data_IF_127225144812
#
_entry.id   IF_127225144812
#
_cell.length_a   1.000
_cell.length_b   1.000
_cell.length_c   1.000
_cell.angle_alpha   90.00
_cell.angle_beta   90.00
_cell.angle_gamma   90.00
#
_symmetry.space_group_name_H-M   'P 1'
#
loop_
_entity.id
_entity.type
_entity.pdbx_description
1 polymer ?
#
# COMPACT_ATOMS: atom_id res chain seq x y z
N UNK A 1 3.39 -16.78 -9.25
CA UNK A 1 4.88 -16.13 -8.70
C UNK A 1 5.85 -17.32 -8.43
N UNK A 2 6.51 -17.55 -7.98
CA UNK A 2 7.25 -18.68 -7.50
C UNK A 2 7.73 -19.42 -8.62
N UNK A 3 6.44 -20.39 -8.98
CA UNK A 3 7.11 -21.32 -10.09
C UNK A 3 7.37 -20.46 -11.53
N UNK A 4 7.33 -19.33 -11.50
CA UNK A 4 7.46 -18.33 -12.79
C UNK A 4 9.32 -18.34 -12.26
N UNK A 5 9.87 -18.49 -11.41
CA UNK A 5 10.96 -18.56 -10.61
C UNK A 5 12.10 -19.66 -10.34
N UNK A 6 11.02 -20.47 -11.30
CA UNK A 6 11.88 -21.95 -11.17
C UNK A 6 11.58 -22.64 -9.67
N UNK A 7 10.59 -22.43 -9.17
CA UNK A 7 10.54 -22.99 -7.55
C UNK A 7 8.95 -23.56 -8.09
N UNK A 8 9.81 -25.07 -7.70
CA UNK A 8 8.15 -25.95 -7.47
C UNK A 8 7.64 -25.69 -5.90
N UNK A 9 6.38 -25.72 -6.14
CA UNK A 9 5.04 -25.39 -4.92
C UNK A 9 4.25 -26.38 -4.91
N UNK A 10 4.24 -26.82 -3.42
CA UNK A 10 3.28 -27.58 -2.97
C UNK A 10 1.87 -26.47 -1.49
N UNK A 11 1.16 -26.61 -1.62
CA UNK A 11 0.50 -26.46 -0.51
C UNK A 11 -0.24 -27.50 0.13
N UNK A 12 -0.43 -27.61 1.62
CA UNK A 12 -0.74 -28.58 2.37
C UNK A 12 -1.75 -27.63 3.70
N UNK A 13 -2.49 -28.52 3.87
CA UNK A 13 -3.59 -27.92 4.88
C UNK A 13 -3.17 -27.93 6.02
N UNK A 14 -2.40 -26.50 6.56
CA UNK A 14 -2.14 -26.36 7.85
C UNK A 14 -2.84 -26.17 8.69
N UNK A 15 -3.83 -27.01 8.91
CA UNK A 15 -5.07 -26.93 10.21
C UNK A 15 -5.99 -25.14 10.52
N UNK A 16 -5.93 -25.26 11.67
CA UNK A 16 -6.61 -24.13 12.39
C UNK A 16 -5.54 -23.03 12.12
N UNK A 17 -4.23 -23.22 12.03
CA UNK A 17 -3.16 -22.39 11.60
C UNK A 17 -3.00 -21.70 10.20
N UNK A 18 -3.54 -22.39 9.45
CA UNK A 18 -3.60 -21.33 7.75
C UNK A 18 -2.71 -22.51 6.87
N UNK A 19 -2.49 -21.94 5.94
CA UNK A 19 -2.13 -22.61 4.59
C UNK A 19 -0.93 -22.65 4.83
N UNK A 20 -0.46 -24.00 4.66
CA UNK A 20 0.90 -24.55 4.61
C UNK A 20 1.33 -24.41 2.69
N UNK A 21 2.96 -23.82 3.15
CA UNK A 21 3.39 -24.00 1.63
C UNK A 21 4.14 -24.26 1.69
N UNK A 22 5.13 -25.62 0.58
CA UNK A 22 6.47 -26.22 0.56
C UNK A 22 6.74 -25.31 -0.62
N UNK A 23 8.11 -25.38 -1.05
CA UNK A 23 8.30 -24.42 -2.08
C UNK A 23 9.64 -25.17 -1.71
N UNK A 24 10.15 -25.89 -3.06
CA UNK A 24 11.27 -26.63 -3.35
C UNK A 24 12.07 -26.05 -4.64
N UNK A 25 13.32 -26.39 -4.34
CA UNK A 25 14.25 -25.92 -5.58
C UNK A 25 15.52 -27.02 -5.63
N UNK A 26 15.38 -27.34 -6.71
CA UNK A 26 16.59 -28.38 -6.93
C UNK A 26 16.55 -29.89 -5.82
N UNK A 27 17.93 -29.44 -4.35
CA UNK A 27 17.78 -29.93 -3.89
C UNK A 27 17.51 -29.66 -2.69
N UNK A 28 16.56 -28.59 -2.50
CA UNK A 28 16.69 -27.75 -1.03
C UNK A 28 14.76 -27.73 -1.36
N UNK A 29 14.30 -28.27 0.22
CA UNK A 29 13.19 -27.30 0.25
C UNK A 29 12.34 -27.14 1.34
N UNK A 30 11.90 -26.08 1.44
CA UNK A 30 11.28 -25.29 2.85
C UNK A 30 9.64 -24.73 3.03
N UNK A 31 8.94 -25.50 4.08
CA UNK A 31 7.93 -25.40 4.16
C UNK A 31 7.26 -24.88 5.69
N UNK A 32 6.49 -23.55 5.07
CA UNK A 32 6.33 -22.77 5.93
C UNK A 32 4.56 -22.70 6.23
N UNK A 33 4.38 -22.14 7.41
CA UNK A 33 2.43 -21.92 7.60
C UNK A 33 2.62 -20.80 7.07
N UNK A 34 1.57 -20.20 6.40
CA UNK A 34 1.39 -19.17 6.21
C UNK A 34 -0.18 -18.75 6.76
N UNK A 35 0.04 -17.96 8.13
CA UNK A 35 -1.41 -18.12 9.07
C UNK A 35 -1.91 -16.50 8.40
N UNK A 36 -3.18 -16.74 8.72
CA UNK A 36 -4.30 -14.96 8.59
C UNK A 36 -3.70 -13.60 9.37
N UNK A 37 -2.69 -13.55 10.19
CA UNK A 37 -1.72 -12.45 10.46
C UNK A 37 -0.43 -12.19 9.12
N UNK A 38 -0.12 -13.54 8.87
CA UNK A 38 0.75 -13.30 7.92
C UNK A 38 0.60 -12.72 6.67
N UNK A 39 -0.90 -12.79 6.17
CA UNK A 39 -1.60 -12.32 4.93
C UNK A 39 -2.07 -10.88 5.15
N UNK A 40 -1.44 -9.82 6.02
CA UNK A 40 -1.43 -8.40 6.59
C UNK A 40 -2.67 -8.07 6.84
N UNK A 41 -3.28 -8.70 7.56
CA UNK A 41 -4.56 -8.54 8.34
C UNK A 41 -4.00 -6.98 9.10
N UNK A 42 -3.07 -7.09 10.35
CA UNK A 42 -2.79 -6.46 10.78
C UNK A 42 -2.49 -5.29 10.31
N UNK A 43 -1.33 -5.00 8.80
CA UNK A 43 -1.07 -4.09 8.12
C UNK A 43 -2.30 -3.46 7.35
N UNK A 44 -3.25 -4.31 7.12
CA UNK A 44 -4.67 -3.74 6.75
C UNK A 44 -5.27 -2.52 7.34
N UNK A 45 -5.51 -3.33 9.03
CA UNK A 45 -6.04 -2.60 9.63
C UNK A 45 -5.02 -0.84 10.17
N UNK A 46 -3.78 -1.11 10.43
CA UNK A 46 -2.90 0.42 10.31
C UNK A 46 -3.15 0.95 9.20
N UNK A 47 -3.13 0.49 8.17
CA UNK A 47 -3.60 1.33 7.11
C UNK A 47 -4.71 1.86 6.68
N UNK A 48 -5.94 1.41 7.06
CA UNK A 48 -6.96 2.04 7.07
C UNK A 48 -7.33 3.12 8.25
N UNK A 49 -6.46 3.30 9.51
CA UNK A 49 -6.31 4.19 10.08
C UNK A 49 -5.85 4.84 9.80
N UNK A 50 -4.66 5.20 9.25
CA UNK A 50 -3.64 6.35 8.97
C UNK A 50 -4.43 7.00 7.50
N UNK A 51 -4.99 6.06 6.92
CA UNK A 51 -5.75 6.70 5.44
C UNK A 51 -6.90 7.66 5.96
N UNK A 52 -7.40 6.98 6.95
CA UNK A 52 -8.88 7.87 7.60
C UNK A 52 -8.37 8.88 8.10
N UNK A 53 -6.86 8.56 8.86
CA UNK A 53 -6.67 10.00 9.83
C UNK A 53 -5.83 11.15 8.64
N UNK A 54 -5.36 10.79 6.96
CA UNK A 54 -4.35 11.64 6.70
C UNK A 54 -5.70 12.48 5.59
N UNK A 55 -6.96 11.39 5.32
CA UNK A 55 -7.66 12.03 4.61
C UNK A 55 -8.68 13.05 5.39
N UNK A 56 -8.78 12.90 6.41
CA UNK A 56 -9.61 13.72 7.08
C UNK A 56 -9.37 15.24 7.23
N UNK A 57 -8.13 15.48 6.96
CA UNK A 57 -7.58 17.18 7.40
C UNK A 57 -7.60 17.68 6.32
N UNK A 58 -8.32 16.76 4.93
CA UNK A 58 -8.06 17.47 3.70
C UNK A 58 -9.62 17.41 2.96
N UNK A 59 -9.65 18.98 2.72
CA UNK A 59 -10.81 19.16 1.67
C UNK A 59 -11.15 18.59 0.57
N UNK A 60 -10.95 17.39 0.13
CA UNK A 60 -11.19 16.67 -0.97
C UNK A 60 -12.71 16.59 -1.47
N UNK A 61 -13.04 16.55 -2.54
CA UNK A 61 -13.91 15.78 -2.97
C UNK A 61 -14.12 13.93 -1.92
N UNK A 62 -15.42 13.41 -1.71
CA UNK A 62 -15.48 11.85 -1.63
C UNK A 62 -15.19 11.20 -2.65
N UNK A 63 -15.42 11.53 -3.92
CA UNK A 63 -15.64 10.56 -4.41
C UNK A 63 -13.34 10.10 -4.80
N UNK A 64 -12.80 11.38 -5.03
CA UNK A 64 -11.24 11.51 -5.13
C UNK A 64 -11.13 10.31 -3.44
N UNK A 65 -11.80 10.61 -3.09
CA UNK A 65 -10.82 10.37 -1.31
C UNK A 65 -11.65 8.59 -1.43
N UNK A 66 -11.70 8.30 -1.90
CA UNK A 66 -12.45 7.21 -2.32
C UNK A 66 -11.80 6.24 -3.22
N UNK A 67 -11.31 6.76 -4.14
CA UNK A 67 -10.28 6.33 -5.29
C UNK A 67 -8.61 6.31 -4.56
N UNK A 68 -8.34 7.54 -3.44
CA UNK A 68 -7.05 6.90 -2.91
C UNK A 68 -7.39 5.94 -2.26
N UNK A 69 -8.02 5.58 -0.95
CA UNK A 69 -8.33 4.43 -0.09
C UNK A 69 -8.55 3.29 -1.30
N UNK A 70 -8.85 3.13 -2.55
CA UNK A 70 -9.04 1.44 -2.95
C UNK A 70 -7.85 1.74 -3.98
N UNK A 71 -6.73 2.98 -4.38
CA UNK A 71 -5.26 2.63 -4.68
C UNK A 71 -4.63 2.29 -3.57
N UNK A 72 -4.68 2.75 -2.31
CA UNK A 72 -3.74 2.07 -1.36
C UNK A 72 -3.81 1.18 -0.93
N UNK A 73 -4.95 0.64 -1.01
CA UNK A 73 -5.55 -1.27 -0.47
C UNK A 73 -5.02 -1.72 -1.68
N UNK A 74 -5.05 -1.36 -2.62
CA UNK A 74 -4.61 -2.66 -3.67
C UNK A 74 -2.82 -2.50 -3.75
N UNK A 75 -2.16 -1.37 -3.48
CA UNK A 75 -1.00 -1.35 -3.32
C UNK A 75 -0.66 -2.17 -1.79
N UNK A 76 -1.21 -1.61 -1.05
CA UNK A 76 -1.02 -3.07 0.26
C UNK A 76 -1.31 -4.28 0.19
N UNK A 77 -2.68 -4.57 -0.54
CA UNK A 77 -2.40 -6.09 -1.13
C UNK A 77 -0.72 -6.75 -1.84
N UNK A 78 -0.59 -5.44 -1.91
CA UNK A 78 0.42 -6.40 -3.30
C UNK A 78 2.03 -6.32 -2.58
N UNK A 79 2.16 -5.25 -1.73
CA UNK A 79 3.31 -5.15 -0.86
C UNK A 79 3.13 -6.93 -0.10
N UNK A 80 2.31 -7.03 0.86
CA UNK A 80 1.75 -8.00 1.61
C UNK A 80 2.18 -9.39 1.10
N UNK A 81 1.35 -9.69 -0.49
CA UNK A 81 2.44 -10.57 -1.20
C UNK A 81 3.98 -10.56 -1.30
N UNK A 82 4.48 -9.38 -1.71
CA UNK A 82 6.08 -9.44 -1.71
C UNK A 82 6.58 -10.16 -0.47
N UNK A 83 6.08 -9.20 0.52
CA UNK A 83 6.46 -10.29 1.85
C UNK A 83 6.62 -11.42 2.22
N UNK A 84 5.38 -12.32 1.48
CA UNK A 84 5.33 -13.71 1.78
C UNK A 84 6.16 -14.25 0.96
N UNK A 85 6.62 -14.12 -0.22
CA UNK A 85 7.48 -14.29 -1.38
C UNK A 85 8.71 -13.87 -0.65
N UNK A 86 9.03 -12.87 -0.32
CA UNK A 86 10.52 -12.61 0.52
C UNK A 86 10.66 -13.42 1.45
N UNK A 87 10.04 -13.96 2.34
CA UNK A 87 10.33 -14.70 3.57
C UNK A 87 10.58 -16.57 2.89
N UNK A 88 9.89 -16.93 1.87
CA UNK A 88 9.50 -17.79 1.13
C UNK A 88 11.07 -18.15 0.46
N UNK A 89 11.56 -17.30 -0.02
CA UNK A 89 12.83 -16.79 -0.75
C UNK A 89 14.14 -16.92 0.18
N UNK A 90 14.30 -16.04 1.06
CA UNK A 90 14.97 -16.32 2.34
C UNK A 90 15.23 -18.00 2.79
N UNK A 91 13.93 -18.39 3.03
CA UNK A 91 13.70 -20.12 3.55
C UNK A 91 14.34 -21.05 3.04
N UNK A 92 14.18 -20.73 1.36
CA UNK A 92 15.11 -22.15 0.66
C UNK A 92 16.64 -21.28 0.31
N UNK A 93 16.84 -20.18 0.10
CA UNK A 93 18.08 -19.55 -0.02
C UNK A 93 19.08 -19.96 1.44
N UNK A 94 18.54 -19.90 2.58
CA UNK A 94 19.04 -19.29 3.64
C UNK A 94 18.51 -19.80 4.47
N UNK A 95 17.96 -20.55 4.62
CA UNK A 95 17.35 -21.78 5.86
C UNK A 95 16.52 -20.84 6.64
N UNK A 96 16.13 -21.85 7.64
CA UNK A 96 14.86 -21.41 8.44
C UNK A 96 14.76 -20.22 9.83
N UNK A 97 16.00 -19.81 10.15
CA UNK A 97 16.72 -18.58 10.88
C UNK A 97 16.47 -17.59 10.11
N UNK A 98 16.76 -16.99 8.99
CA UNK A 98 16.91 -16.04 8.38
C UNK A 98 15.44 -15.77 7.86
N UNK A 99 14.65 -16.92 7.30
CA UNK A 99 13.12 -16.73 7.17
C UNK A 99 12.25 -16.16 8.28
N UNK A 100 13.03 -16.63 9.65
CA UNK A 100 12.06 -16.14 11.27
C UNK A 100 12.21 -14.87 11.14
N UNK A 101 13.83 -14.29 10.73
CA UNK A 101 14.34 -12.74 11.05
C UNK A 101 13.79 -12.28 10.17
N UNK A 102 13.41 -12.49 8.72
CA UNK A 102 12.74 -11.54 7.86
C UNK A 102 11.05 -11.63 8.13
N UNK A 103 10.09 -12.72 8.36
CA UNK A 103 9.16 -12.53 9.49
C UNK A 103 8.81 -11.66 10.31
N UNK A 104 10.13 -11.44 11.36
CA UNK A 104 9.16 -10.93 12.65
C UNK A 104 10.20 -9.78 12.24
N UNK A 105 10.84 -8.99 11.69
CA UNK A 105 11.36 -7.94 11.78
C UNK A 105 11.34 -6.88 9.86
N UNK A 106 11.61 -8.00 9.02
CA UNK A 106 11.59 -7.54 7.68
C UNK A 106 10.22 -7.25 6.92
N UNK A 107 8.97 -8.05 7.49
CA UNK A 107 7.88 -8.05 7.58
C UNK A 107 7.38 -6.48 7.63
N UNK A 108 7.83 -6.16 9.03
CA UNK A 108 6.84 -4.39 9.06
C UNK A 108 7.86 -3.34 8.06
N UNK A 109 8.85 -3.66 7.97
CA UNK A 109 9.88 -2.61 6.87
C UNK A 109 8.90 -2.62 5.62
N UNK A 110 8.70 -4.04 5.01
CA UNK A 110 7.58 -3.33 3.39
C UNK A 110 6.45 -2.73 3.65
N UNK A 111 5.48 -2.47 5.19
CA UNK A 111 4.12 -1.33 5.17
C UNK A 111 4.95 -0.60 5.87
N UNK A 112 5.78 -0.09 6.49
CA UNK A 112 6.38 1.35 6.87
C UNK A 112 7.30 1.60 5.73
N UNK A 113 7.82 1.28 5.02
CA UNK A 113 8.22 1.95 3.49
C UNK A 113 7.06 2.06 2.59
N UNK A 114 6.22 1.08 2.28
CA UNK A 114 5.03 1.36 1.71
C UNK A 114 4.07 2.80 1.70
N UNK A 115 4.21 2.73 3.46
CA UNK A 115 3.03 3.69 3.74
C UNK A 115 3.66 4.70 3.46
N UNK A 116 4.98 5.58 3.88
CA UNK A 116 5.94 6.56 3.10
C UNK A 116 5.65 7.03 2.11
N UNK A 117 6.19 5.73 0.57
CA UNK A 117 5.84 6.14 -0.21
C UNK A 117 4.65 6.49 -0.69
N UNK A 118 3.91 5.56 -0.28
CA UNK A 118 2.39 6.03 -0.62
C UNK A 118 1.89 7.77 -0.06
N UNK A 119 1.71 7.76 1.14
CA UNK A 119 1.39 9.45 2.02
C UNK A 119 2.37 10.53 1.19
N UNK A 120 3.49 10.21 0.83
CA UNK A 120 4.68 10.95 -0.28
C UNK A 120 3.99 11.15 -0.93
N UNK A 121 3.29 10.16 -2.33
CA UNK A 121 2.63 10.20 -3.51
C UNK A 121 1.62 11.02 -3.38
N UNK A 122 0.29 10.36 -2.24
CA UNK A 122 -0.50 11.50 -2.00
C UNK A 122 -0.32 13.10 -1.79
N UNK A 123 0.77 13.36 -1.07
CA UNK A 123 0.98 14.78 -0.78
C UNK A 123 1.43 15.27 -2.34
N UNK A 124 2.18 14.73 -3.07
CA UNK A 124 3.06 15.22 -4.09
C UNK A 124 1.95 15.81 -5.09
N UNK A 125 0.74 14.59 -5.36
CA UNK A 125 -0.75 15.27 -6.38
C UNK A 125 -1.65 15.71 -5.91
N UNK A 126 -1.41 16.20 -4.00
CA UNK A 126 -2.34 16.86 -3.59
C UNK A 126 -1.89 18.39 -4.08
N UNK A 127 -0.53 18.39 -3.86
CA UNK A 127 0.35 19.80 -3.95
C UNK A 127 0.01 20.61 -5.36
N UNK A 128 0.81 19.41 -6.04
CA UNK A 128 0.55 19.27 -7.68
C UNK A 128 -1.20 20.10 -8.00
N UNK A 129 -2.33 19.62 -7.37
CA UNK A 129 -3.36 20.19 -7.72
C UNK A 129 -3.82 21.49 -7.38
N UNK A 130 -3.21 22.17 -5.93
CA UNK A 130 -3.17 22.80 -5.39
C UNK A 130 -3.07 24.34 -6.91
N UNK A 131 -1.59 23.72 -7.05
CA UNK A 131 -0.94 24.72 -7.89
C UNK A 131 -1.24 24.67 -9.10
N UNK A 132 -2.34 24.53 -9.73
CA UNK A 132 -3.83 24.55 -10.88
C UNK A 132 -4.54 25.16 -10.54
N UNK A 133 -4.78 26.17 -9.95
CA UNK A 133 -5.75 27.20 -10.41
C UNK A 133 -5.01 28.82 -10.24
N UNK A 134 -4.89 28.54 -11.98
CA UNK A 134 -4.94 30.03 -11.96
C UNK A 134 -5.96 31.10 -11.17
N UNK A 135 -5.73 31.70 -10.70
CA UNK A 135 -6.94 32.95 -10.71
C UNK A 135 -7.14 34.05 -11.68
N UNK A 136 -8.11 33.15 -11.72
CA UNK A 136 -8.99 34.62 -12.81
C UNK A 136 -9.36 35.23 -11.98
N UNK A 137 -8.12 36.12 -12.20
CA UNK A 137 -8.61 37.62 -11.69
C UNK A 137 -9.52 38.32 -12.01
N UNK A 138 -10.16 38.81 -11.73
CA UNK A 138 -11.55 39.51 -11.62
C UNK A 138 -11.02 41.26 -12.34
N UNK A 139 -12.50 41.52 -13.35
CA UNK A 139 -12.66 42.87 -13.59
C UNK A 139 -13.76 43.51 -13.27
N UNK A 140 -13.95 44.60 -12.25
CA UNK A 140 -15.22 44.76 -12.11
C UNK A 140 -15.61 46.23 -13.09
N UNK A 141 -16.30 46.29 -13.86
CA UNK A 141 -17.26 47.15 -14.82
C UNK A 141 -18.05 47.54 -13.93
N UNK A 142 -17.56 48.99 -13.02
CA UNK A 142 -17.73 50.01 -12.53
C UNK A 142 -17.89 50.88 -14.05
N UNK A 143 -19.30 50.65 -14.62
CA UNK A 143 -19.77 52.12 -15.75
C UNK A 143 -20.35 53.30 -14.72
N UNK A 144 -19.59 53.92 -14.30
CA UNK A 144 -20.02 55.21 -13.73
C UNK A 144 -20.90 56.06 -14.52
N UNK A 145 -22.27 55.87 -15.00
CA UNK A 145 -23.31 56.20 -16.04
C UNK A 145 -23.60 58.12 -14.75
N UNK A 146 -22.53 58.68 -14.57
CA UNK A 146 -22.41 60.65 -14.60
C UNK A 146 -23.27 61.45 -15.70
N UNK A 147 -24.77 60.93 -15.72
CA UNK A 147 -25.31 62.28 -16.72
C UNK A 147 -26.66 61.89 -15.94
N UNK A 148 -27.77 62.67 -16.13
CA UNK A 148 -27.61 64.06 -15.90
C UNK A 148 -28.70 64.83 -15.38
N UNK A 149 -28.09 65.80 -14.67
CA UNK A 149 -29.22 66.88 -14.24
C UNK A 149 -29.80 67.76 -15.16
N UNK A 150 -31.12 67.33 -15.15
CA UNK A 150 -31.77 68.71 -15.36
C UNK A 150 -33.68 68.12 -15.12
#
# INVERSE_FOLDING_TARGET
MLNILGYGTQTFPGGADGLGLTVTQASRSYSAIVSWSCAGSHSLFIYSFMIMLFLRGINISLNRKMIYVVVGAVGTFFVNILRIVSILLAGVNSGASLAATFHEFYGEFFFIAWMFIYLTLLYLLETRFFRKKPQQNIEPTQDNSADHTK
#
